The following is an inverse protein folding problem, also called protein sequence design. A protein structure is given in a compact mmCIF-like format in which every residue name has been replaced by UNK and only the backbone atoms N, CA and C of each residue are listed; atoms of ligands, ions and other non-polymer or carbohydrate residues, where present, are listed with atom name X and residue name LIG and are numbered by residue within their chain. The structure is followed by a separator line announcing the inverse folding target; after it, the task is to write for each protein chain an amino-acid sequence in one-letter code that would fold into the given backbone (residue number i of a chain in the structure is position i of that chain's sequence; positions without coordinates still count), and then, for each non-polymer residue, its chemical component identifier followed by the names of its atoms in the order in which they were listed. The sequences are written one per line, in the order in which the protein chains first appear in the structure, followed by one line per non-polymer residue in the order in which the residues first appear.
data_IF_328961094692
#
_entry.id   IF_328961094692
#
_cell.length_a   1.000
_cell.length_b   1.000
_cell.length_c   1.000
_cell.angle_alpha   90.00
_cell.angle_beta   90.00
_cell.angle_gamma   90.00
#
_symmetry.space_group_name_H-M   'P 1'
#
loop_
_entity.id
_entity.type
_entity.pdbx_description
1 polymer ?
#
# COMPACT_ATOMS: atom_id res chain seq x y z
N UNK A 1 -7.13 18.04 9.77
CA UNK A 1 -7.58 18.25 8.16
C UNK A 1 -7.22 16.64 7.71
N UNK A 2 -8.46 16.42 6.55
CA UNK A 2 -8.37 15.23 6.17
C UNK A 2 -7.03 14.93 5.11
N UNK A 3 -6.71 13.56 5.47
CA UNK A 3 -5.53 12.55 4.51
C UNK A 3 -6.20 12.28 3.33
N UNK A 4 -7.29 12.36 3.03
CA UNK A 4 -7.72 11.38 1.78
C UNK A 4 -9.44 11.96 1.92
N UNK A 5 -10.09 12.84 0.30
CA UNK A 5 -11.07 12.77 0.16
C UNK A 5 -11.39 12.79 -1.08
N UNK A 6 -12.63 12.16 -1.02
CA UNK A 6 -13.08 11.54 -2.07
C UNK A 6 -14.20 11.86 -2.19
N UNK A 7 -14.87 12.40 -3.29
CA UNK A 7 -15.83 13.14 -3.88
C UNK A 7 -16.61 13.00 -5.26
N UNK A 8 -17.48 12.25 -5.37
CA UNK A 8 -18.19 11.81 -6.05
C UNK A 8 -17.50 10.46 -7.15
N UNK A 9 -17.01 9.74 -6.42
CA UNK A 9 -16.45 8.86 -7.47
C UNK A 9 -17.01 7.64 -8.07
N UNK A 10 -16.73 7.76 -9.33
CA UNK A 10 -17.35 6.43 -9.87
C UNK A 10 -16.07 5.44 -10.22
N UNK A 11 -16.14 3.96 -9.84
CA UNK A 11 -15.45 3.06 -10.03
C UNK A 11 -15.59 1.80 -10.94
N UNK A 12 -14.68 1.64 -11.65
CA UNK A 12 -14.72 0.80 -12.80
C UNK A 12 -13.15 0.38 -13.88
N UNK A 13 -13.91 -0.52 -14.99
CA UNK A 13 -12.91 -0.48 -15.69
C UNK A 13 -13.64 -0.77 -17.30
N UNK A 14 -12.34 -0.21 -18.02
CA UNK A 14 -13.00 0.05 -20.00
C UNK A 14 -14.38 1.34 -19.62
N UNK A 15 -14.54 1.86 -18.96
CA UNK A 15 -15.89 2.75 -18.85
C UNK A 15 -16.98 2.50 -18.58
N UNK A 16 -17.02 1.65 -18.28
CA UNK A 16 -17.93 0.15 -17.16
C UNK A 16 -18.20 0.75 -15.34
N UNK A 17 -19.04 1.80 -14.95
CA UNK A 17 -18.33 2.08 -13.24
C UNK A 17 -19.04 0.11 -12.90
N UNK A 18 -18.68 0.03 -11.99
CA UNK A 18 -19.00 -1.03 -10.97
C UNK A 18 -19.92 -0.47 -9.57
N UNK A 19 -19.44 0.83 -9.36
CA UNK A 19 -19.80 1.53 -8.35
C UNK A 19 -19.97 3.21 -8.13
N UNK A 20 -20.54 3.57 -8.00
CA UNK A 20 -21.06 5.02 -8.22
C UNK A 20 -21.14 6.15 -6.92
N UNK A 21 -21.02 7.27 -7.26
CA UNK A 21 -21.39 8.04 -6.23
C UNK A 21 -20.54 7.65 -4.75
N UNK A 22 -19.46 7.58 -4.65
CA UNK A 22 -18.63 7.16 -3.40
C UNK A 22 -18.48 8.88 -3.13
N UNK A 23 -18.83 8.61 -2.11
CA UNK A 23 -18.36 10.07 -0.88
C UNK A 23 -17.53 9.93 0.20
N UNK A 24 -16.59 9.77 0.97
CA UNK A 24 -15.95 9.86 2.26
C UNK A 24 -14.76 10.76 2.63
N UNK A 25 -14.40 10.42 3.48
CA UNK A 25 -13.07 11.25 4.36
C UNK A 25 -12.41 11.08 5.09
N UNK A 26 -11.47 10.32 5.24
CA UNK A 26 -10.16 10.16 6.18
C UNK A 26 -9.76 11.21 6.63
N UNK A 27 -9.38 11.37 8.36
CA UNK A 27 -8.70 12.10 8.73
C UNK A 27 -7.46 11.22 9.48
N UNK A 28 -6.63 12.09 9.79
CA UNK A 28 -5.70 11.48 10.81
C UNK A 28 -5.96 10.60 11.98
N UNK A 29 -6.07 9.29 12.55
CA UNK A 29 -5.82 8.28 13.27
C UNK A 29 -7.55 7.49 12.57
N UNK A 30 -8.19 7.94 11.42
CA UNK A 30 -9.64 7.33 11.07
C UNK A 30 -9.08 5.89 10.91
N UNK A 31 -9.89 4.95 11.25
CA UNK A 31 -9.49 3.26 10.95
C UNK A 31 -11.10 3.31 9.77
N UNK A 32 -10.77 3.22 9.09
CA UNK A 32 -11.70 2.88 7.84
C UNK A 32 -12.11 1.78 7.61
N UNK A 33 -13.42 1.23 7.51
CA UNK A 33 -13.63 -0.03 7.08
C UNK A 33 -14.53 -0.30 5.91
N UNK A 34 -14.18 -1.30 4.81
CA UNK A 34 -14.74 -1.01 3.51
C UNK A 34 -15.69 -2.44 3.24
N UNK A 35 -16.18 -2.32 3.59
CA UNK A 35 -17.58 -3.67 3.88
C UNK A 35 -18.37 -3.70 2.33
N UNK A 36 -18.64 -5.25 1.81
CA UNK A 36 -19.45 -5.49 0.86
C UNK A 36 -19.55 -6.68 0.24
N UNK A 37 -20.29 -7.12 -0.88
CA UNK A 37 -20.47 -8.58 -1.42
C UNK A 37 -18.89 -8.49 -2.16
N UNK A 38 -18.78 -10.10 -2.81
CA UNK A 38 -17.57 -10.07 -4.20
C UNK A 38 -18.24 -9.47 -4.97
N UNK A 39 -17.67 -8.49 -5.85
CA UNK A 39 -18.01 -7.77 -6.90
C UNK A 39 -18.12 -6.06 -6.83
N UNK A 40 -18.79 -5.78 -4.96
CA UNK A 40 -19.05 -4.63 -5.36
C UNK A 40 -18.04 -3.66 -5.51
N UNK A 41 -16.69 -3.88 -6.06
CA UNK A 41 -15.51 -2.70 -6.17
C UNK A 41 -14.53 -2.36 -5.34
N UNK A 42 -14.36 -3.58 -4.05
CA UNK A 42 -13.76 -2.87 -2.81
C UNK A 42 -12.03 -2.95 -3.22
N UNK A 43 -11.65 -3.99 -4.14
CA UNK A 43 -10.49 -3.71 -4.92
C UNK A 43 -10.43 -3.33 -5.54
N UNK A 44 -11.03 -2.81 -6.24
CA UNK A 44 -11.05 -1.30 -7.58
C UNK A 44 -11.03 -0.05 -6.56
N UNK A 45 -11.79 0.50 -5.57
CA UNK A 45 -11.00 1.45 -4.74
C UNK A 45 -10.19 1.32 -3.79
N UNK A 46 -9.44 0.51 -3.54
CA UNK A 46 -8.29 0.24 -3.14
C UNK A 46 -7.38 0.67 -4.14
N UNK A 47 -7.29 0.29 -5.10
CA UNK A 47 -6.53 0.39 -6.30
C UNK A 47 -6.34 2.07 -6.72
N UNK A 48 -7.31 2.40 -6.54
CA UNK A 48 -8.39 3.92 -7.43
C UNK A 48 -7.47 4.84 -5.91
N UNK A 49 -7.53 4.52 -4.99
CA UNK A 49 -6.80 5.28 -3.43
C UNK A 49 -5.70 5.26 -3.85
N UNK A 50 -4.86 4.09 -4.25
CA UNK A 50 -3.09 3.74 -4.74
C UNK A 50 -3.05 4.46 -5.70
N UNK A 51 -3.85 5.14 -6.45
CA UNK A 51 -3.33 5.76 -7.97
C UNK A 51 -2.83 4.55 -8.64
N UNK A 52 -3.11 3.52 -8.74
CA UNK A 52 -3.04 2.65 -9.42
C UNK A 52 -3.80 2.01 -11.00
N UNK A 53 -5.43 2.98 -10.48
CA UNK A 53 -6.41 2.77 -12.01
C UNK A 53 -6.33 4.22 -11.34
N UNK A 54 -7.16 4.75 -12.43
CA UNK A 54 -7.79 6.12 -12.42
C UNK A 54 -9.64 6.11 -12.04
N UNK A 55 -10.15 6.95 -11.82
CA UNK A 55 -11.54 7.08 -11.77
C UNK A 55 -12.24 7.10 -12.92
N UNK A 56 -13.20 6.84 -13.07
CA UNK A 56 -13.60 6.96 -14.60
C UNK A 56 -14.77 8.35 -14.31
N UNK A 57 -15.20 9.12 -13.04
CA UNK A 57 -15.40 10.38 -12.80
C UNK A 57 -15.40 10.59 -10.90
N UNK A 58 -15.30 11.99 -10.69
CA UNK A 58 -15.22 12.04 -9.24
C UNK A 58 -13.87 12.73 -9.43
N UNK A 59 -13.22 13.24 -7.70
CA UNK A 59 -12.18 13.58 -7.71
C UNK A 59 -11.68 12.75 -6.19
N UNK A 60 -10.34 12.34 -6.33
CA UNK A 60 -9.81 12.20 -4.86
C UNK A 60 -8.66 13.21 -4.50
N UNK A 61 -8.67 13.48 -3.47
CA UNK A 61 -7.32 14.65 -2.66
C UNK A 61 -7.09 13.90 -1.80
N UNK A 62 -5.27 14.41 -2.08
CA UNK A 62 -5.18 13.91 -0.93
C UNK A 62 -4.36 15.04 0.01
N UNK A 63 -4.87 15.56 0.98
CA UNK A 63 -4.48 16.96 2.02
C UNK A 63 -3.24 16.23 3.57
N UNK A 64 -3.08 17.18 4.42
CA UNK A 64 -2.37 17.47 5.30
C UNK A 64 -0.53 16.80 5.28
N UNK A 65 0.14 17.38 3.89
CA UNK A 65 1.20 16.98 3.23
C UNK A 65 1.12 15.32 3.07
N UNK A 66 0.25 14.65 3.09
CA UNK A 66 0.41 12.99 2.96
C UNK A 66 0.76 12.90 1.06
N UNK A 67 2.18 12.62 1.27
CA UNK A 67 2.73 11.98 0.23
C UNK A 67 2.40 10.86 -0.26
N UNK A 68 2.13 10.35 -1.62
CA UNK A 68 2.12 9.34 -2.37
C UNK A 68 3.04 8.07 -1.74
N UNK A 69 4.23 8.53 -1.76
CA UNK A 69 4.73 7.63 -0.86
C UNK A 69 4.75 7.08 0.30
N UNK A 70 4.32 8.22 0.97
CA UNK A 70 3.66 7.58 2.53
C UNK A 70 2.23 6.48 2.52
N UNK A 71 1.93 6.06 1.55
CA UNK A 71 0.86 5.32 1.42
C UNK A 71 1.28 3.97 1.04
N UNK A 72 1.36 2.90 2.54
CA UNK A 72 1.60 1.84 2.43
C UNK A 72 0.14 0.75 1.79
N UNK A 73 0.56 -0.29 1.31
CA UNK A 73 -0.28 -1.51 1.07
C UNK A 73 0.12 -2.31 1.08
N UNK A 74 -0.62 -3.62 2.02
CA UNK A 74 -0.60 -4.65 2.09
C UNK A 74 -1.77 -5.63 1.19
N UNK A 75 -1.13 -6.28 0.67
CA UNK A 75 -2.08 -7.09 -0.56
C UNK A 75 -2.60 -8.55 0.18
N UNK A 76 -3.55 -8.72 -0.07
CA UNK A 76 -3.93 -10.07 -0.11
C UNK A 76 -2.85 -11.28 -0.60
N UNK A 77 -2.32 -12.05 0.57
CA UNK A 77 -1.24 -13.30 -0.45
C UNK A 77 -1.91 -13.83 -1.01
N UNK A 78 -0.55 -13.83 -2.52
CA UNK A 78 -0.84 -15.00 -3.69
C UNK A 78 0.08 -15.83 -2.94
N UNK A 79 0.36 -16.89 -3.61
CA UNK A 79 0.81 -18.43 -4.09
C UNK A 79 2.70 -17.93 -4.22
N UNK A 80 1.99 -17.07 -5.39
CA UNK A 80 3.16 -16.54 -6.11
C UNK A 80 4.00 -15.66 -5.09
N UNK A 81 3.79 -15.10 -3.92
CA UNK A 81 4.35 -14.10 -3.11
C UNK A 81 4.71 -14.90 -1.73
N UNK A 82 4.16 -16.27 -1.54
CA UNK A 82 5.10 -17.26 -0.80
C UNK A 82 6.33 -17.80 -1.12
N UNK A 83 6.77 -18.30 -2.69
CA UNK A 83 7.55 -18.68 -2.56
C UNK A 83 9.22 -17.86 -3.31
N UNK A 84 8.74 -16.52 -3.00
CA UNK A 84 9.28 -15.46 -3.42
C UNK A 84 11.28 -16.28 -2.67
N UNK A 85 11.94 -16.00 -3.17
CA UNK A 85 13.35 -16.67 -2.76
C UNK A 85 14.20 -15.41 -2.20
N UNK A 86 14.21 -14.66 -1.19
CA UNK A 86 14.62 -13.58 -0.73
C UNK A 86 14.48 -13.47 0.57
N UNK A 87 15.66 -12.93 1.67
CA UNK A 87 15.61 -12.90 2.42
C UNK A 87 14.91 -12.15 3.36
N UNK A 88 14.24 -11.76 4.39
CA UNK A 88 13.08 -10.87 5.43
C UNK A 88 13.83 -9.69 5.14
N UNK A 89 14.75 -8.92 5.47
CA UNK A 89 16.16 -8.18 5.14
C UNK A 89 15.75 -7.32 4.00
N UNK A 90 15.97 -8.32 2.91
CA UNK A 90 15.55 -7.77 1.27
C UNK A 90 14.33 -7.76 1.27
N UNK A 91 13.47 -8.54 1.51
CA UNK A 91 12.15 -7.79 1.40
C UNK A 91 11.25 -6.51 1.93
N UNK A 92 12.17 -6.60 3.55
CA UNK A 92 12.00 -5.01 4.26
C UNK A 92 12.66 -3.84 3.44
N UNK A 93 13.69 -4.13 2.97
CA UNK A 93 14.55 -3.05 2.10
C UNK A 93 13.64 -2.53 0.89
N UNK A 94 13.11 -3.18 0.03
CA UNK A 94 12.10 -3.25 -0.83
C UNK A 94 11.17 -2.18 -0.60
N UNK A 95 10.72 -1.88 0.33
CA UNK A 95 9.74 -0.88 1.40
C UNK A 95 10.31 0.57 1.24
N UNK A 96 11.78 0.66 0.89
CA UNK A 96 12.64 2.14 0.97
C UNK A 96 12.34 2.36 -0.64
N UNK A 97 12.02 1.24 -1.91
CA UNK A 97 12.76 1.97 -2.73
C UNK A 97 11.55 3.28 -3.68
N UNK A 98 10.85 3.17 -3.56
CA UNK A 98 9.99 4.56 -3.90
C UNK A 98 10.85 6.09 -3.46
N UNK A 99 11.71 5.57 -2.62
CA UNK A 99 13.03 6.71 -2.23
C UNK A 99 13.95 6.94 -2.68
N UNK A 100 14.50 5.74 -3.43
CA UNK A 100 15.82 5.16 -3.84
C UNK A 100 16.33 6.19 -4.82
N UNK A 101 15.17 6.60 -6.19
CA UNK A 101 15.69 7.06 -7.50
C UNK A 101 16.42 6.04 -8.31
N UNK A 102 17.17 6.29 -9.02
CA UNK A 102 17.89 5.64 -9.91
C UNK A 102 19.18 5.15 -9.51
N UNK A 103 19.16 5.22 -8.11
CA UNK A 103 20.14 4.31 -7.30
C UNK A 103 20.38 3.03 -7.66
N UNK A 104 21.22 2.09 -8.09
CA UNK A 104 20.94 0.47 -7.95
C UNK A 104 21.69 -0.37 -6.49
N UNK A 105 21.95 0.25 -5.67
CA UNK A 105 22.16 -0.11 -4.11
C UNK A 105 21.44 0.50 -3.26
N UNK A 106 21.28 0.14 -2.32
CA UNK A 106 20.56 1.04 -0.93
C UNK A 106 21.41 1.63 -0.39
N UNK A 107 21.14 2.85 -0.01
CA UNK A 107 21.99 3.89 1.00
C UNK A 107 22.08 3.17 2.16
N UNK A 108 23.35 3.84 2.88
CA UNK A 108 23.20 3.26 4.45
C UNK A 108 21.98 3.79 5.33
N UNK A 109 21.48 5.01 4.52
CA UNK A 109 19.88 5.37 5.48
C UNK A 109 19.25 4.61 5.05
N UNK A 110 18.80 4.13 4.35
CA UNK A 110 17.77 2.97 4.12
C UNK A 110 18.08 1.43 4.71
N UNK A 111 19.39 1.36 4.78
CA UNK A 111 19.85 0.01 5.65
C UNK A 111 19.27 0.48 7.00
N UNK A 112 19.48 1.40 7.53
CA UNK A 112 19.22 1.92 9.12
C UNK A 112 18.15 1.87 9.08
N UNK A 113 16.99 2.57 8.65
CA UNK A 113 15.38 2.82 8.49
C UNK A 113 14.98 1.19 8.82
N UNK A 114 15.28 0.52 7.52
CA UNK A 114 14.69 -0.94 7.48
C UNK A 114 15.21 -1.88 8.82
N UNK A 115 16.45 -2.02 9.66
CA UNK A 115 16.90 -2.42 10.51
C UNK A 115 16.07 -1.94 11.71
N UNK A 116 16.03 -0.52 12.06
CA UNK A 116 15.00 0.42 12.91
C UNK A 116 13.39 -0.24 12.71
N UNK A 117 12.52 -0.04 12.02
CA UNK A 117 11.67 -0.96 11.60
C UNK A 117 11.92 -2.59 12.28
N UNK A 118 12.67 -3.34 11.55
CA UNK A 118 12.72 -4.61 12.04
C UNK A 118 12.93 -4.99 13.47
N UNK A 119 13.83 -3.86 14.55
CA UNK A 119 13.98 -4.22 15.44
C UNK A 119 12.51 -3.51 16.23
N UNK A 120 11.62 -2.37 15.83
CA UNK A 120 10.41 -2.10 16.34
C UNK A 120 9.36 -3.23 16.68
N UNK A 121 9.39 -4.23 15.52
CA UNK A 121 8.47 -5.09 15.04
C UNK A 121 9.18 -6.78 15.83
N UNK A 122 10.20 -6.72 16.22
CA UNK A 122 10.65 -7.85 16.98
C UNK A 122 11.16 -8.95 16.13
N UNK A 123 11.37 -8.44 14.82
CA UNK A 123 11.83 -9.60 14.28
C UNK A 123 13.18 -9.34 13.43
N UNK A 124 14.19 -8.49 14.37
CA UNK A 124 15.59 -8.59 13.68
C UNK A 124 16.11 -9.61 13.50
N UNK A 125 15.99 -10.94 14.61
CA UNK A 125 16.57 -11.92 14.44
C UNK A 125 16.14 -12.87 13.33
N UNK A 126 15.40 -12.81 12.32
CA UNK A 126 15.03 -13.17 11.08
C UNK A 126 15.59 -13.08 10.39
N UNK A 127 16.28 -11.24 9.77
CA UNK A 127 16.77 -10.35 8.99
C UNK A 127 17.54 -11.55 7.75
N UNK A 128 18.03 -12.70 8.33
CA UNK A 128 18.65 -13.45 7.18
C UNK A 128 18.12 -14.47 6.90
N UNK A 129 17.20 -15.19 7.17
CA UNK A 129 15.97 -15.97 7.28
C UNK A 129 15.37 -16.22 5.87
N UNK A 130 15.34 -17.17 4.91
CA UNK A 130 14.36 -17.18 4.03
C UNK A 130 12.94 -16.36 3.98
N UNK A 131 12.42 -15.51 3.44
CA UNK A 131 11.19 -15.10 3.36
C UNK A 131 9.74 -16.38 3.34
N UNK A 132 10.12 -17.64 2.40
CA UNK A 132 9.43 -18.32 2.21
C UNK A 132 9.48 -19.32 3.67
N UNK A 133 10.25 -19.30 4.37
CA UNK A 133 10.75 -20.21 5.31
C UNK A 133 9.82 -19.63 7.15
N UNK A 134 9.34 -18.25 6.68
CA UNK A 134 8.11 -17.71 7.65
C UNK A 134 6.66 -18.08 7.61
N UNK A 135 6.26 -19.23 8.18
CA UNK A 135 4.73 -19.45 8.53
C UNK A 135 4.37 -18.50 8.90
N UNK A 136 2.80 -17.95 8.05
CA UNK A 136 2.04 -17.01 8.70
C UNK A 136 1.50 -16.87 9.98
#
# INVERSE_FOLDING_TARGET
MAYITCEDLALGYEGKAVTEHIHFTVNKGDYLCIIGENGAGKSTLMKTLLRLIQPISGTIETGDGLSAYEVGYLPQQTAVQKDFPASVMEIVLTGTLNKSGWKPFYSRQQKNEARQNMEKMGIWNLRNRCYRELSG
#
